data_IF_949064491454
#
_entry.id   IF_949064491454
#
_cell.length_a   1.000
_cell.length_b   1.000
_cell.length_c   1.000
_cell.angle_alpha   90.00
_cell.angle_beta   90.00
_cell.angle_gamma   90.00
#
_symmetry.space_group_name_H-M   'P 1'
#
loop_
_entity.id
_entity.type
_entity.pdbx_description
1 polymer ?
#
# COMPACT_ATOMS: atom_id res chain seq x y z
N UNK A 1 -1.01 -20.20 -4.85
CA UNK A 1 -1.41 -19.19 -3.66
C UNK A 1 -0.51 -18.01 -4.15
N UNK A 2 0.74 -18.00 -3.74
CA UNK A 2 1.52 -16.98 -4.48
C UNK A 2 3.13 -16.82 -4.03
N UNK A 3 3.90 -16.24 -4.82
CA UNK A 3 5.23 -16.08 -4.26
C UNK A 3 5.55 -14.82 -3.19
N UNK A 4 6.27 -14.93 -2.38
CA UNK A 4 7.21 -13.76 -1.88
C UNK A 4 8.92 -13.74 -2.70
N UNK A 5 8.10 -12.63 -3.70
CA UNK A 5 9.30 -12.38 -4.60
C UNK A 5 10.54 -11.12 -3.66
N UNK A 6 10.15 -10.37 -3.49
CA UNK A 6 11.45 -9.06 -2.37
C UNK A 6 10.29 -8.76 -0.99
N UNK A 7 11.10 -8.11 0.22
CA UNK A 7 10.68 -7.54 1.11
C UNK A 7 11.96 -6.68 1.46
N UNK A 8 11.34 -5.15 2.39
CA UNK A 8 11.80 -4.06 1.75
C UNK A 8 11.36 -3.68 3.59
N UNK A 9 12.39 -3.34 4.65
CA UNK A 9 12.26 -2.39 5.73
C UNK A 9 12.79 -1.26 6.24
N UNK A 10 11.91 -0.36 6.86
CA UNK A 10 13.36 1.02 6.59
C UNK A 10 12.25 1.59 8.03
N UNK A 11 13.17 2.55 8.97
CA UNK A 11 12.57 3.09 9.77
C UNK A 11 12.15 4.88 9.48
N UNK A 12 11.43 5.43 10.18
CA UNK A 12 11.40 6.73 9.86
C UNK A 12 12.77 7.85 10.39
N UNK A 13 12.56 7.12 11.90
CA UNK A 13 13.63 7.89 12.56
C UNK A 13 13.37 9.40 12.73
N UNK A 14 12.53 10.00 12.80
CA UNK A 14 12.12 11.17 12.94
C UNK A 14 11.73 11.78 14.06
N UNK A 15 10.44 11.03 14.29
CA UNK A 15 9.35 11.20 15.03
C UNK A 15 8.91 10.32 15.65
N UNK A 16 8.47 9.86 16.97
CA UNK A 16 7.71 8.56 17.48
C UNK A 16 6.85 7.95 16.84
N UNK A 17 5.60 8.93 16.16
CA UNK A 17 3.97 8.67 15.94
C UNK A 17 3.91 9.51 14.51
N UNK A 18 4.39 10.53 14.59
CA UNK A 18 3.94 10.56 13.12
C UNK A 18 4.40 10.30 11.83
N UNK A 19 4.09 10.32 10.56
CA UNK A 19 4.60 9.41 9.14
C UNK A 19 5.24 10.53 8.48
N UNK A 20 6.18 9.80 7.95
CA UNK A 20 7.12 10.29 7.20
C UNK A 20 6.88 9.77 5.79
N UNK A 21 7.12 10.75 4.60
CA UNK A 21 7.22 10.01 3.24
C UNK A 21 7.99 9.07 2.68
N UNK A 22 9.70 9.65 3.44
CA UNK A 22 10.65 8.96 3.04
C UNK A 22 10.56 7.36 3.67
N UNK A 23 10.49 7.02 4.42
CA UNK A 23 10.44 5.97 5.40
C UNK A 23 9.85 5.04 4.36
N UNK A 24 8.67 4.58 4.05
CA UNK A 24 7.14 3.74 3.12
C UNK A 24 8.29 4.15 2.00
N UNK A 25 8.15 5.23 1.39
CA UNK A 25 8.92 5.27 -0.01
C UNK A 25 10.67 4.33 0.18
N UNK A 26 11.35 4.48 1.38
CA UNK A 26 12.64 3.38 1.02
C UNK A 26 12.30 2.22 1.32
N UNK A 27 11.15 1.85 2.06
CA UNK A 27 11.20 0.60 2.08
C UNK A 27 10.44 -0.16 0.92
N UNK A 28 9.54 0.55 0.11
CA UNK A 28 9.03 -0.42 -1.42
C UNK A 28 10.09 -0.14 -1.83
N UNK A 29 10.89 0.83 -2.20
CA UNK A 29 12.18 0.99 -3.09
C UNK A 29 12.81 -0.61 -2.52
N UNK A 30 13.32 -0.39 -1.70
CA UNK A 30 14.17 -2.01 -1.56
C UNK A 30 13.36 -3.24 -1.24
N UNK A 31 12.17 -3.10 -1.84
CA UNK A 31 11.07 -4.30 -1.57
C UNK A 31 11.23 -4.80 -3.57
N UNK A 32 11.30 -3.85 -3.88
CA UNK A 32 11.51 -4.05 -5.45
C UNK A 32 12.60 -4.00 -5.62
N UNK A 33 14.00 -4.04 -5.37
CA UNK A 33 14.93 -3.95 -5.77
C UNK A 33 15.44 -5.55 -5.05
N UNK A 34 15.18 -5.87 -4.03
CA UNK A 34 14.98 -7.18 -3.93
C UNK A 34 14.50 -8.16 -3.90
N UNK A 35 13.50 -8.12 -4.70
CA UNK A 35 12.25 -8.80 -6.44
C UNK A 35 13.44 -8.39 -7.55
N UNK A 36 13.73 -7.97 -7.81
CA UNK A 36 14.36 -7.23 -9.34
C UNK A 36 13.33 -7.06 -9.84
N UNK A 37 11.94 -6.19 -9.21
CA UNK A 37 11.15 -5.81 -10.33
C UNK A 37 10.99 -4.59 -10.50
N UNK A 38 10.64 -3.71 -11.60
CA UNK A 38 10.24 -1.88 -11.60
C UNK A 38 8.65 -1.83 -11.46
N UNK A 39 8.92 -0.36 -11.28
CA UNK A 39 7.81 -0.03 -10.45
C UNK A 39 6.28 -0.47 -11.53
N UNK A 40 6.72 -0.34 -12.45
CA UNK A 40 5.63 -0.31 -13.34
C UNK A 40 5.11 -2.36 -13.81
N UNK A 41 6.29 -3.05 -12.99
CA UNK A 41 5.44 -4.63 -12.88
C UNK A 41 4.39 -5.03 -11.74
N UNK A 42 4.34 -4.07 -10.66
CA UNK A 42 3.18 -3.63 -9.93
C UNK A 42 1.50 -3.52 -10.57
N UNK A 43 1.08 -4.67 -10.43
CA UNK A 43 -0.36 -3.84 -10.59
C UNK A 43 -1.61 -3.88 -9.73
N UNK A 44 -1.28 -4.09 -8.14
CA UNK A 44 -2.66 -3.60 -7.57
C UNK A 44 -0.81 -3.75 -6.27
N UNK A 45 -1.69 -2.82 -5.28
CA UNK A 45 -0.95 -1.98 -3.79
C UNK A 45 -2.19 -2.55 -2.66
N UNK A 46 -1.81 -3.24 -1.21
CA UNK A 46 -3.07 -3.36 -0.59
C UNK A 46 -2.25 -2.21 0.20
N UNK A 47 -2.98 -1.14 0.23
CA UNK A 47 -2.54 0.41 1.35
C UNK A 47 -1.99 -0.14 3.17
N UNK A 48 -2.05 0.44 3.70
CA UNK A 48 -1.71 0.96 4.78
C UNK A 48 -3.05 1.26 5.26
N UNK A 49 -3.43 2.56 4.58
CA UNK A 49 -4.54 2.63 4.18
C UNK A 49 -5.33 2.96 5.89
N UNK A 50 -4.77 3.33 7.07
CA UNK A 50 -5.60 3.60 8.38
C UNK A 50 -6.65 4.53 8.40
N UNK A 51 -7.13 5.17 7.27
CA UNK A 51 -8.48 6.61 7.41
C UNK A 51 -7.80 7.51 8.17
N UNK A 52 -6.72 7.97 8.30
CA UNK A 52 -6.02 8.94 8.85
C UNK A 52 -5.73 9.89 8.12
N UNK A 53 -5.97 11.17 8.11
CA UNK A 53 -5.63 12.32 7.17
C UNK A 53 -4.54 12.14 6.91
N UNK A 54 -3.28 12.28 7.90
CA UNK A 54 -1.96 12.35 8.01
C UNK A 54 -1.22 11.92 7.30
N UNK A 55 -1.72 10.39 7.67
CA UNK A 55 -1.23 9.16 7.21
C UNK A 55 -1.52 8.67 6.01
N UNK A 56 -2.96 8.71 5.14
CA UNK A 56 -3.15 8.48 3.73
C UNK A 56 -2.63 9.38 2.77
N UNK A 57 -2.29 11.21 3.33
CA UNK A 57 -1.82 11.81 2.70
C UNK A 57 -0.53 11.35 2.57
N UNK A 58 0.03 10.92 3.86
CA UNK A 58 1.84 10.64 3.60
C UNK A 58 2.28 9.10 2.89
N UNK A 59 1.10 8.48 2.93
CA UNK A 59 1.51 7.24 2.43
C UNK A 59 0.77 7.63 0.54
N UNK A 60 -0.28 8.33 0.18
CA UNK A 60 -0.28 8.61 -1.33
C UNK A 60 1.09 9.49 -1.99
N UNK A 61 1.79 10.24 -1.05
CA UNK A 61 2.51 10.99 -1.17
C UNK A 61 4.03 10.00 -1.36
N UNK A 62 4.08 9.04 -0.59
CA UNK A 62 5.13 7.82 -0.74
C UNK A 62 5.06 7.08 -2.22
N UNK A 63 3.90 6.64 -2.67
CA UNK A 63 3.90 5.45 -3.35
C UNK A 63 3.55 6.23 -4.87
N UNK A 64 3.16 7.89 -4.73
CA UNK A 64 3.48 8.27 -6.26
C UNK A 64 5.02 8.37 -6.38
N UNK A 65 6.13 8.57 -4.83
CA UNK A 65 7.13 8.87 -4.88
C UNK A 65 8.10 8.01 -5.76
N UNK A 66 7.50 6.79 -5.43
CA UNK A 66 7.98 5.45 -5.80
C UNK A 66 7.66 4.80 -7.15
N UNK A 67 6.48 4.96 -7.61
CA UNK A 67 5.43 4.35 -8.53
C UNK A 67 5.54 5.44 -9.61
N UNK A 68 6.03 6.67 -9.57
CA UNK A 68 6.20 7.78 -10.85
C UNK A 68 4.42 7.78 -11.26
N UNK A 69 4.96 7.80 -12.33
CA UNK A 69 3.51 7.98 -13.12
C UNK A 69 2.76 6.74 -13.42
N UNK A 70 3.11 5.71 -13.20
CA UNK A 70 2.52 4.28 -12.50
C UNK A 70 1.75 3.93 -11.45
N UNK A 71 1.98 5.22 -10.82
CA UNK A 71 1.30 4.84 -9.41
C UNK A 71 -0.37 5.37 -9.44
N UNK A 72 -0.83 5.87 -10.98
CA UNK A 72 -2.04 6.34 -11.31
C UNK A 72 -2.66 5.23 -12.00
N UNK A 73 -1.74 4.12 -12.51
CA UNK A 73 -2.58 3.27 -13.55
C UNK A 73 -2.53 1.88 -12.37
N UNK A 74 -2.41 2.02 -11.44
CA UNK A 74 -2.34 0.48 -10.43
C UNK A 74 -3.64 0.59 -9.51
N UNK A 75 -4.43 -0.44 -9.56
CA UNK A 75 -5.20 -0.74 -8.68
C UNK A 75 -5.01 -0.40 -6.80
N UNK A 76 -5.31 0.41 -6.36
CA UNK A 76 -4.91 0.45 -4.79
C UNK A 76 -6.67 -0.25 -3.74
N UNK A 77 -6.30 -0.66 -3.55
CA UNK A 77 -7.05 -0.77 -1.92
C UNK A 77 -6.77 -1.28 -0.34
N UNK A 78 -7.30 -0.91 0.87
CA UNK A 78 -7.09 -1.10 1.86
C UNK A 78 -8.35 -1.55 2.39
N UNK A 79 -7.88 -3.28 2.98
CA UNK A 79 -8.75 -4.36 3.49
C UNK A 79 -9.16 -3.77 4.93
N UNK A 80 -8.16 -3.00 5.59
CA UNK A 80 -8.97 -2.50 6.53
C UNK A 80 -10.13 -1.74 6.74
N UNK A 81 -10.47 -1.16 5.85
CA UNK A 81 -11.64 -1.16 5.64
C UNK A 81 -12.74 -1.84 5.84
N UNK A 82 -12.57 -3.27 5.58
CA UNK A 82 -13.16 -4.54 6.02
C UNK A 82 -13.75 -5.22 7.95
N UNK A 83 -12.18 -5.32 7.69
CA UNK A 83 -11.74 -5.68 9.25
C UNK A 83 -11.36 -4.96 10.68
N UNK A 84 -11.09 -3.41 10.42
CA UNK A 84 -10.96 -2.77 10.56
C UNK A 84 -8.91 -3.08 11.09
N UNK A 85 -8.39 -2.27 11.88
CA UNK A 85 -6.83 -1.96 12.43
C UNK A 85 -6.74 -3.15 13.05
N UNK A 86 -6.02 -4.38 12.71
CA UNK A 86 -6.12 -5.65 13.38
C UNK A 86 -4.47 -5.55 14.57
N UNK A 87 -3.92 -4.72 14.28
CA UNK A 87 -2.48 -4.32 15.26
C UNK A 87 -1.44 -5.18 14.38
N UNK A 88 -0.60 -5.92 15.58
CA UNK A 88 0.11 -7.46 14.53
C UNK A 88 0.07 -8.36 13.95
N UNK A 89 -1.32 -8.77 13.55
CA UNK A 89 -2.14 -9.42 12.50
C UNK A 89 -2.55 -8.42 11.71
N UNK A 90 -2.11 -7.43 10.91
CA UNK A 90 -2.57 -6.60 10.32
C UNK A 90 -1.89 -7.07 8.83
N UNK A 91 -0.53 -7.41 8.67
CA UNK A 91 0.00 -7.72 7.71
C UNK A 91 -0.10 -9.26 7.36
N UNK A 92 -0.77 -10.08 8.20
CA UNK A 92 -0.81 -11.26 7.47
C UNK A 92 -2.71 -11.67 6.71
N UNK A 93 -3.43 -10.48 7.89
CA UNK A 93 -4.68 -10.57 6.66
C UNK A 93 -4.32 -9.65 5.46
N UNK A 94 -3.97 -9.06 5.10
CA UNK A 94 -3.71 -8.25 4.10
C UNK A 94 -3.09 -9.27 3.52
N UNK A 95 -1.82 -9.93 3.27
CA UNK A 95 -1.32 -10.82 2.79
C UNK A 95 -2.14 -11.59 2.33
N UNK A 96 -2.91 -12.41 2.98
CA UNK A 96 -4.38 -13.24 2.24
C UNK A 96 -5.00 -12.93 1.73
N UNK A 97 -5.26 -11.56 1.67
CA UNK A 97 -6.02 -10.67 0.28
C UNK A 97 -5.15 -10.50 -0.42
N UNK A 98 -3.89 -9.91 -0.52
CA UNK A 98 -2.82 -10.49 -1.87
C UNK A 98 -3.27 -11.73 -2.68
N UNK A 99 -2.71 -12.25 -1.87
CA UNK A 99 -2.75 -13.85 -2.38
C UNK A 99 -4.22 -14.68 -2.70
N UNK A 100 -5.26 -13.98 -1.73
CA UNK A 100 -6.57 -13.91 -2.95
C UNK A 100 -7.04 -13.04 -4.11
N UNK A 101 -6.49 -12.02 -4.16
CA UNK A 101 -6.58 -11.03 -4.90
C UNK A 101 -6.09 -11.79 -6.22
N UNK A 102 -4.32 -12.57 -6.41
CA UNK A 102 -3.99 -13.12 -7.84
C UNK A 102 -4.71 -14.41 -7.82
N UNK A 103 -4.96 -15.34 -7.17
CA UNK A 103 -5.76 -16.53 -7.37
C UNK A 103 -7.47 -16.36 -8.22
N UNK A 104 -8.06 -15.73 -7.27
CA UNK A 104 -9.18 -15.11 -8.00
C UNK A 104 -9.21 -14.22 -9.24
N UNK A 105 -8.48 -13.83 -9.66
CA UNK A 105 -8.31 -12.61 -10.29
C UNK A 105 -9.17 -11.37 -10.56
N UNK A 106 -9.29 -11.02 -9.29
CA UNK A 106 -9.79 -9.96 -8.34
C UNK A 106 -9.64 -9.47 -7.25
N UNK A 107 -9.31 -7.78 -7.41
CA UNK A 107 -8.63 -6.90 -6.38
C UNK A 107 -9.76 -6.46 -5.44
N UNK A 108 -9.83 -6.90 -4.60
CA UNK A 108 -10.60 -6.47 -3.15
C UNK A 108 -11.10 -5.03 -3.02
N UNK A 109 -12.22 -4.58 -2.82
CA UNK A 109 -12.35 -3.19 -3.20
C UNK A 109 -12.75 -2.60 -1.37
N UNK A 110 -11.86 -1.47 -1.44
CA UNK A 110 -12.17 -0.59 0.08
C UNK A 110 -13.64 -0.26 0.50
N UNK A 111 -14.18 -0.85 1.52
CA UNK A 111 -15.39 -0.64 1.67
C UNK A 111 -15.25 0.79 2.25
N UNK A 112 -16.73 1.41 2.39
CA UNK A 112 -16.93 2.81 3.23
C UNK A 112 -16.40 3.97 1.91
N UNK A 113 -15.38 3.91 1.00
CA UNK A 113 -15.12 4.25 0.31
C UNK A 113 -16.32 5.01 -0.55
N UNK A 114 -16.43 6.34 -0.54
CA UNK A 114 -17.68 7.43 -1.23
C UNK A 114 -17.94 8.10 -2.20
N UNK A 115 -16.41 9.21 -0.87
CA UNK A 115 -16.02 10.86 -1.83
C UNK A 115 -14.42 10.43 -1.63
N UNK A 116 -13.64 10.90 -3.06
CA UNK A 116 -12.24 10.78 -3.64
C UNK A 116 -11.79 11.95 -2.15
N UNK A 117 -10.78 11.89 -1.08
CA UNK A 117 -9.92 12.66 -1.12
C UNK A 117 -9.14 13.87 -2.28
N UNK A 118 -9.17 14.78 -2.40
CA UNK A 118 -8.27 15.59 -3.93
C UNK A 118 -6.68 15.14 -3.11
N UNK A 119 -6.45 15.25 -1.75
CA UNK A 119 -5.18 15.03 -1.42
C UNK A 119 -4.60 13.11 -1.37
N UNK A 120 -5.75 12.23 -2.04
CA UNK A 120 -5.21 10.91 -2.04
C UNK A 120 -6.12 10.87 -3.00
N UNK A 121 -5.53 10.93 -4.61
CA UNK A 121 -5.78 11.30 -5.87
C UNK A 121 -5.19 9.94 -6.27
N UNK A 122 -5.59 8.68 -6.10
CA UNK A 122 -4.82 7.53 -6.76
C UNK A 122 -6.20 6.70 -6.85
N UNK A 123 -5.90 5.73 -7.55
CA UNK A 123 -7.33 4.98 -8.36
C UNK A 123 -7.49 3.88 -6.97
N UNK A 124 -8.33 4.27 -6.53
CA UNK A 124 -9.02 3.62 -4.92
C UNK A 124 -10.05 2.52 -5.21
N UNK A 125 -9.62 1.00 -5.26
CA UNK A 125 -10.69 0.16 -5.73
C UNK A 125 -11.12 -0.21 -4.40
#
# INVERSE_FOLDING_TARGET
LAEIAGVGLSADAFHIAAPSVEGPASAMRACLADAGLNAEDVDYLNAHGTGTKSNDQTETAAIKRVFGNHAYSMSISSTKSTHAHCLGAASALEMIACVMAIQEDVVPPTANYREPDPACDLDIT
#
